data_IF_652255537696
#
_entry.id   IF_652255537696
#
_cell.length_a   1.000
_cell.length_b   1.000
_cell.length_c   1.000
_cell.angle_alpha   90.00
_cell.angle_beta   90.00
_cell.angle_gamma   90.00
#
_symmetry.space_group_name_H-M   'P 1'
#
loop_
_entity.id
_entity.type
_entity.pdbx_description
1 polymer ?
#
# COMPACT_ATOMS: atom_id res chain seq x y z
N UNK A 1 -14.87 16.00 16.97
CA UNK A 1 -13.94 15.19 17.60
C UNK A 1 -13.16 14.06 16.73
N UNK A 2 -12.21 13.41 16.24
CA UNK A 2 -12.08 12.41 15.63
C UNK A 2 -11.20 11.39 15.84
N UNK A 3 -12.37 10.36 16.32
CA UNK A 3 -11.80 9.06 16.96
C UNK A 3 -11.50 7.94 16.25
N UNK A 4 -10.15 8.46 15.57
CA UNK A 4 -9.31 7.57 14.62
C UNK A 4 -8.74 6.37 15.01
N UNK A 5 -9.44 5.62 15.79
CA UNK A 5 -8.81 4.54 15.90
C UNK A 5 -9.71 2.90 15.89
N UNK A 6 -11.11 3.82 16.16
CA UNK A 6 -12.16 2.33 16.17
C UNK A 6 -12.87 2.80 14.96
N UNK A 7 -13.26 3.64 14.24
CA UNK A 7 -13.70 3.95 13.36
C UNK A 7 -12.95 3.22 11.83
N UNK A 8 -11.65 3.41 12.06
CA UNK A 8 -10.98 2.75 10.72
C UNK A 8 -10.76 1.48 10.52
N UNK A 9 -10.98 0.94 11.60
CA UNK A 9 -11.50 -1.35 11.64
C UNK A 9 -12.71 -1.37 10.45
N UNK A 10 -13.62 -0.56 11.31
CA UNK A 10 -15.35 -0.43 10.98
C UNK A 10 -15.31 0.01 9.21
N UNK A 11 -14.74 0.74 9.32
CA UNK A 11 -14.43 1.79 8.00
C UNK A 11 -13.97 0.54 6.71
N UNK A 12 -13.13 0.51 7.10
CA UNK A 12 -12.39 -0.99 6.53
C UNK A 12 -13.32 -2.00 6.08
N UNK A 13 -14.01 -2.82 7.22
CA UNK A 13 -14.87 -3.95 6.85
C UNK A 13 -16.13 -3.31 5.84
N UNK A 14 -16.53 -2.03 6.32
CA UNK A 14 -17.56 -1.61 4.99
C UNK A 14 -17.29 -1.27 4.26
N UNK A 15 -15.83 -0.87 3.99
CA UNK A 15 -15.25 -1.11 2.53
C UNK A 15 -14.73 -2.17 1.94
N UNK A 16 -14.33 -3.18 2.46
CA UNK A 16 -14.34 -4.56 2.10
C UNK A 16 -15.25 -5.36 1.88
N UNK A 17 -16.69 -5.43 2.85
CA UNK A 17 -17.71 -5.47 2.39
C UNK A 17 -18.54 -5.57 0.71
N UNK A 18 -18.13 -3.92 0.05
CA UNK A 18 -18.31 -3.15 -1.17
C UNK A 18 -17.53 -3.70 -2.02
N UNK A 19 -16.33 -4.71 -1.77
CA UNK A 19 -15.33 -5.31 -2.64
C UNK A 19 -14.23 -4.29 -3.00
N UNK A 20 -14.22 -3.12 -2.05
CA UNK A 20 -12.49 -2.55 -1.69
C UNK A 20 -11.62 -3.11 -1.27
N UNK A 21 -10.77 -3.35 -1.65
CA UNK A 21 -9.37 -3.37 -0.85
C UNK A 21 -8.97 -2.54 -0.32
N UNK A 22 -9.00 -2.24 1.27
CA UNK A 22 -8.30 -1.73 1.95
C UNK A 22 -7.15 -2.30 2.90
N UNK A 23 -6.51 -3.19 2.27
CA UNK A 23 -4.79 -3.37 2.48
C UNK A 23 -3.64 -2.38 1.96
N UNK A 24 -2.96 -2.36 3.03
CA UNK A 24 -1.81 -1.88 3.14
C UNK A 24 -0.73 -1.65 2.04
N UNK A 25 -0.54 -0.85 1.01
CA UNK A 25 -0.37 -1.08 -0.72
C UNK A 25 1.34 -1.83 0.00
N UNK A 26 1.37 -2.87 -0.51
CA UNK A 26 2.80 -3.20 -0.81
C UNK A 26 3.51 -3.11 -2.02
N UNK A 27 4.91 -3.66 -2.52
CA UNK A 27 5.25 -3.28 -3.92
C UNK A 27 4.88 -4.05 -4.62
N UNK A 28 4.28 -3.59 -5.64
CA UNK A 28 3.64 -4.71 -7.14
C UNK A 28 4.29 -5.53 -7.41
N UNK A 29 4.20 -6.55 -7.94
CA UNK A 29 5.47 -7.39 -8.76
C UNK A 29 5.08 -7.46 -10.19
N UNK A 30 6.14 -7.02 -10.71
CA UNK A 30 6.64 -6.94 -12.37
C UNK A 30 7.87 -7.66 -12.87
N UNK A 31 7.39 -9.35 -13.41
CA UNK A 31 8.05 -10.16 -13.89
C UNK A 31 8.66 -10.88 -12.07
N UNK A 32 10.06 -9.85 -12.14
CA UNK A 32 10.89 -10.25 -11.08
C UNK A 32 11.44 -8.70 -10.32
N UNK A 33 10.93 -7.85 -10.47
CA UNK A 33 11.24 -6.10 -10.13
C UNK A 33 9.75 -6.02 -9.10
N UNK A 34 10.59 -5.34 -7.90
CA UNK A 34 9.29 -4.51 -7.50
C UNK A 34 8.74 -3.24 -8.13
N UNK A 35 7.72 -3.20 -8.56
CA UNK A 35 7.11 -1.78 -9.02
C UNK A 35 6.11 -0.62 -8.05
N UNK A 36 6.74 0.44 -8.48
CA UNK A 36 5.93 1.39 -7.10
C UNK A 36 4.55 1.45 -7.65
N UNK A 37 4.04 1.55 -6.85
CA UNK A 37 1.91 1.26 -6.96
C UNK A 37 1.98 2.83 -7.32
N UNK A 38 2.50 3.87 -6.64
CA UNK A 38 2.26 5.46 -6.56
C UNK A 38 2.71 6.02 -8.15
N UNK A 39 4.01 6.06 -8.97
CA UNK A 39 4.57 6.04 -9.99
C UNK A 39 4.87 4.93 -10.92
N UNK A 40 4.64 4.12 -10.58
CA UNK A 40 5.13 3.09 -11.17
C UNK A 40 6.58 2.80 -11.88
N UNK A 41 7.44 3.05 -10.64
CA UNK A 41 8.87 2.92 -10.99
C UNK A 41 9.40 1.73 -10.81
N UNK A 42 10.26 1.13 -11.59
CA UNK A 42 10.90 -0.27 -10.80
C UNK A 42 12.23 -0.28 -10.67
N UNK A 43 11.98 -1.51 -9.75
CA UNK A 43 13.12 -1.52 -8.69
C UNK A 43 13.19 -2.91 -8.59
N UNK A 44 14.44 -3.07 -8.18
CA UNK A 44 15.25 -4.61 -7.68
C UNK A 44 14.48 -5.59 -6.15
N UNK A 45 14.22 -6.75 -6.00
CA UNK A 45 13.75 -7.37 -5.16
C UNK A 45 13.84 -6.96 -3.81
N UNK A 46 15.18 -6.29 -3.41
CA UNK A 46 15.63 -5.66 -2.13
C UNK A 46 15.41 -4.14 -1.95
N UNK A 47 14.78 -3.65 -2.55
CA UNK A 47 13.95 -2.26 -2.66
C UNK A 47 12.82 -2.11 -1.77
N UNK A 48 13.66 -1.15 -0.70
CA UNK A 48 13.12 -0.69 0.50
C UNK A 48 11.83 0.59 0.31
N UNK A 49 12.40 1.95 -0.48
CA UNK A 49 11.61 2.66 -1.11
C UNK A 49 12.34 2.69 -2.52
N UNK A 50 11.14 3.45 -2.92
CA UNK A 50 11.50 4.09 -4.01
C UNK A 50 11.88 5.01 -4.62
N UNK A 51 13.19 5.31 -5.41
CA UNK A 51 14.00 6.54 -5.42
C UNK A 51 13.48 7.53 -6.30
N UNK A 52 12.45 6.99 -6.98
CA UNK A 52 11.85 7.93 -8.00
C UNK A 52 10.49 9.06 -7.11
N UNK A 53 9.62 8.65 -6.28
CA UNK A 53 8.78 9.28 -5.34
C UNK A 53 8.91 9.49 -3.76
N UNK A 54 10.00 8.72 -3.29
CA UNK A 54 10.13 8.15 -1.78
C UNK A 54 9.27 7.53 -1.62
N UNK A 55 8.34 6.33 -2.33
CA UNK A 55 7.23 5.84 -1.72
C UNK A 55 8.04 4.64 -0.77
N UNK A 56 7.21 4.04 0.41
CA UNK A 56 7.56 2.98 1.06
C UNK A 56 6.55 2.06 1.87
N UNK A 57 6.63 0.54 1.59
CA UNK A 57 5.23 0.10 1.65
C UNK A 57 5.07 0.12 3.79
N UNK A 58 4.18 0.79 3.97
CA UNK A 58 3.67 1.17 5.50
C UNK A 58 3.23 -0.21 6.41
N UNK A 59 4.00 -1.56 6.46
CA UNK A 59 4.10 -2.74 7.07
C UNK A 59 5.55 -3.02 7.20
N UNK A 60 5.87 -3.02 8.20
CA UNK A 60 6.90 -3.89 9.37
C UNK A 60 6.64 -3.44 10.27
#
# INVERSE_FOLDING_TARGET
MATASTDDDLLDDFLTQRGHETGRPGWEENYNKKQCPDCGGLHGPDAAECTVCGWRPRGS
#
